data_IF_158533015927
#
_entry.id   IF_158533015927
#
_cell.length_a   1.000
_cell.length_b   1.000
_cell.length_c   1.000
_cell.angle_alpha   90.00
_cell.angle_beta   90.00
_cell.angle_gamma   90.00
#
_symmetry.space_group_name_H-M   'P 1'
#
loop_
_entity.id
_entity.type
_entity.pdbx_description
1 polymer ?
#
# COMPACT_ATOMS: atom_id res chain seq x y z
N UNK A 1 -28.90 -9.35 -2.73
CA UNK A 1 -27.61 -9.98 -3.23
C UNK A 1 -26.50 -8.96 -3.70
N UNK A 2 -25.53 -9.01 -2.84
CA UNK A 2 -24.32 -8.02 -3.82
C UNK A 2 -23.74 -8.17 -5.10
N UNK A 3 -23.70 -8.10 -5.97
CA UNK A 3 -23.56 -8.31 -7.39
C UNK A 3 -22.38 -7.96 -7.82
N UNK A 4 -21.24 -7.32 -7.53
CA UNK A 4 -19.76 -6.74 -7.74
C UNK A 4 -18.95 -8.09 -8.10
N UNK A 5 -18.74 -7.47 -9.22
CA UNK A 5 -17.69 -8.54 -10.14
C UNK A 5 -16.63 -8.05 -10.08
N UNK A 6 -16.42 -6.70 -10.59
CA UNK A 6 -15.04 -6.17 -10.50
C UNK A 6 -14.72 -4.77 -9.49
N UNK A 7 -13.68 -5.40 -8.72
CA UNK A 7 -13.10 -4.02 -7.73
C UNK A 7 -11.69 -3.86 -7.71
N UNK A 8 -11.66 -2.59 -8.81
CA UNK A 8 -10.12 -1.82 -8.84
C UNK A 8 -10.17 -0.82 -7.86
N UNK A 9 -9.31 -0.66 -6.40
CA UNK A 9 -8.56 0.02 -5.27
C UNK A 9 -7.46 0.25 -5.76
N UNK A 10 -6.96 0.07 -6.80
CA UNK A 10 -5.57 0.29 -6.87
C UNK A 10 -4.78 1.70 -6.82
N UNK A 11 -3.60 2.21 -6.40
CA UNK A 11 -3.22 3.65 -6.34
C UNK A 11 -3.79 4.57 -5.18
N UNK A 12 -4.75 3.67 -4.56
CA UNK A 12 -5.00 4.71 -3.00
C UNK A 12 -4.53 4.77 -1.84
N UNK A 13 -4.45 5.66 -1.29
CA UNK A 13 -4.03 5.64 -0.10
C UNK A 13 -4.79 4.64 1.17
N UNK A 14 -5.46 4.17 0.81
CA UNK A 14 -6.23 3.00 1.90
C UNK A 14 -5.59 2.20 2.71
N UNK A 15 -5.72 2.42 4.20
CA UNK A 15 -5.10 1.68 5.06
C UNK A 15 -5.98 0.79 5.79
N UNK A 16 -5.20 -0.08 7.29
CA UNK A 16 -5.96 -1.22 7.85
C UNK A 16 -6.33 -2.23 7.40
N UNK A 17 -6.98 -3.27 7.63
CA UNK A 17 -6.69 -4.89 7.42
C UNK A 17 -7.90 -4.68 6.22
N UNK A 18 -7.54 -5.46 5.74
CA UNK A 18 -8.89 -5.99 4.24
C UNK A 18 -10.02 -7.28 4.92
N UNK A 19 -10.99 -6.29 5.01
CA UNK A 19 -11.90 -7.03 5.36
C UNK A 19 -12.61 -8.52 5.15
N UNK A 20 -12.69 -9.55 6.11
CA UNK A 20 -12.87 -10.63 5.53
C UNK A 20 -14.30 -10.91 5.38
N UNK A 21 -15.05 -9.92 5.64
CA UNK A 21 -16.41 -10.04 4.79
C UNK A 21 -16.56 -10.18 3.33
N UNK A 22 -15.56 -9.36 3.04
CA UNK A 22 -15.16 -9.80 1.64
C UNK A 22 -15.43 -11.24 0.89
N UNK A 23 -14.67 -12.06 1.51
CA UNK A 23 -14.55 -13.38 1.05
C UNK A 23 -16.29 -13.99 0.63
N UNK A 24 -17.24 -13.18 1.05
CA UNK A 24 -18.78 -13.55 0.95
C UNK A 24 -19.11 -13.25 -0.35
N UNK A 25 -17.85 -11.80 -1.09
CA UNK A 25 -18.54 -11.91 -2.38
C UNK A 25 -18.52 -12.63 -3.83
N UNK A 26 -19.14 -13.70 -3.74
CA UNK A 26 -19.05 -15.13 -4.37
C UNK A 26 -19.40 -14.55 -6.02
N UNK A 27 -19.34 -13.81 -6.36
CA UNK A 27 -19.64 -13.12 -8.37
C UNK A 27 -18.45 -12.34 -8.09
N UNK A 28 -17.23 -12.04 -6.98
CA UNK A 28 -16.23 -10.81 -7.41
C UNK A 28 -15.47 -11.74 -8.39
N UNK A 29 -14.84 -11.32 -9.68
CA UNK A 29 -14.06 -12.42 -10.95
C UNK A 29 -12.86 -11.63 -10.80
N UNK A 30 -12.85 -10.01 -10.21
CA UNK A 30 -11.88 -9.19 -10.19
C UNK A 30 -11.43 -8.93 -9.31
N UNK A 31 -10.04 -8.30 -9.06
CA UNK A 31 -9.89 -7.24 -7.56
C UNK A 31 -8.52 -6.83 -7.35
N UNK A 32 -8.63 -5.54 -7.62
CA UNK A 32 -6.92 -5.00 -7.51
C UNK A 32 -6.87 -4.07 -6.48
N UNK A 33 -6.23 -4.62 -5.18
CA UNK A 33 -5.84 -3.61 -4.16
C UNK A 33 -4.40 -3.48 -4.12
N UNK A 34 -3.89 -2.51 -5.01
CA UNK A 34 -2.26 -2.88 -5.17
C UNK A 34 -1.98 -1.13 -4.89
N UNK A 35 -0.50 -1.01 -4.19
CA UNK A 35 -0.11 0.29 -4.55
C UNK A 35 -1.21 0.99 -3.31
N UNK A 36 -1.43 0.40 -2.13
CA UNK A 36 -2.18 0.84 -1.09
C UNK A 36 -1.58 0.96 0.16
N UNK A 37 -1.80 1.02 1.35
CA UNK A 37 -1.01 1.12 2.52
C UNK A 37 -1.94 0.18 3.60
N UNK A 38 -2.33 -0.86 3.18
CA UNK A 38 -2.90 -2.15 3.68
C UNK A 38 -2.34 -3.11 4.75
N UNK A 39 -2.24 -3.32 5.41
CA UNK A 39 -2.19 -3.84 6.50
C UNK A 39 -2.58 -5.27 7.36
N UNK A 40 -2.25 -6.43 7.78
CA UNK A 40 -2.51 -7.50 8.03
C UNK A 40 -2.81 -9.02 7.09
N UNK A 41 -3.41 -9.86 7.71
CA UNK A 41 -3.71 -11.15 7.01
C UNK A 41 -4.47 -10.96 5.59
N UNK A 42 -3.44 -11.22 4.53
CA UNK A 42 -5.07 -11.51 3.55
C UNK A 42 -5.72 -12.40 3.81
N UNK A 43 -7.41 -12.43 3.26
CA UNK A 43 -8.55 -13.12 3.51
C UNK A 43 -7.90 -14.43 2.82
N UNK A 44 -8.20 -15.51 2.71
CA UNK A 44 -7.86 -16.52 1.86
C UNK A 44 -9.38 -17.63 1.09
N UNK A 45 -10.23 -16.77 1.89
CA UNK A 45 -11.79 -17.67 1.10
C UNK A 45 -12.20 -16.79 0.29
N UNK A 46 -13.12 -17.43 -0.35
CA UNK A 46 -14.12 -17.01 -1.59
C UNK A 46 -13.00 -16.38 -3.13
N UNK A 47 -13.14 -15.37 -3.16
CA UNK A 47 -13.02 -15.05 -4.47
C UNK A 47 -10.81 -14.92 -4.12
N UNK A 48 -10.74 -14.64 -2.71
CA UNK A 48 -8.95 -14.37 -2.59
C UNK A 48 -8.83 -15.50 -2.67
N UNK A 49 -9.17 -16.55 -3.01
CA UNK A 49 -8.82 -18.26 -3.68
C UNK A 49 -7.60 -17.81 -4.69
N UNK A 50 -8.43 -17.52 -5.76
CA UNK A 50 -8.30 -17.63 -7.28
C UNK A 50 -7.60 -16.26 -7.55
N UNK A 51 -6.77 -15.04 -6.45
CA UNK A 51 -6.39 -14.07 -6.65
C UNK A 51 -4.70 -14.09 -6.77
N UNK A 52 -4.35 -13.53 -7.69
CA UNK A 52 -2.58 -13.33 -8.04
C UNK A 52 -1.91 -12.67 -6.95
N UNK A 53 -0.93 -12.50 -6.66
CA UNK A 53 -0.06 -11.54 -5.84
C UNK A 53 0.00 -10.37 -6.44
N UNK A 54 -0.15 -10.44 -8.09
CA UNK A 54 -0.42 -8.88 -8.34
C UNK A 54 -1.34 -7.70 -8.10
N UNK A 55 -2.32 -8.85 -7.65
CA UNK A 55 -3.59 -7.70 -6.72
C UNK A 55 -3.17 -7.22 -5.43
N UNK A 56 -2.02 -7.57 -4.58
CA UNK A 56 -1.64 -7.16 -3.68
C UNK A 56 -0.25 -6.39 -3.21
N UNK A 57 0.64 -6.28 -4.45
CA UNK A 57 1.55 -5.41 -4.41
C UNK A 57 1.66 -4.25 -3.85
N UNK A 58 2.99 -3.86 -3.41
CA UNK A 58 3.40 -2.43 -2.71
C UNK A 58 1.95 -2.25 -2.00
N UNK A 59 1.95 -2.89 -0.97
CA UNK A 59 1.29 -3.07 0.53
C UNK A 59 2.14 -3.99 1.52
N UNK A 60 3.09 -3.16 2.39
CA UNK A 60 4.18 -3.87 2.63
C UNK A 60 3.83 -4.28 3.77
N UNK A 61 2.52 -3.69 4.55
CA UNK A 61 2.00 -4.30 5.76
C UNK A 61 1.26 -5.84 5.94
N UNK A 62 1.20 -6.36 4.69
CA UNK A 62 0.21 -7.50 4.58
C UNK A 62 1.08 -8.64 4.84
N UNK A 63 0.36 -9.37 5.15
CA UNK A 63 1.08 -10.77 5.28
C UNK A 63 -0.44 -12.04 5.36
N UNK A 64 0.34 -13.34 5.52
CA UNK A 64 -0.23 -14.05 4.36
C UNK A 64 -0.15 -16.10 3.93
N UNK A 65 -0.76 -16.37 3.33
CA UNK A 65 -0.37 -17.71 2.25
C UNK A 65 0.88 -16.88 1.76
N UNK A 66 2.18 -18.16 0.97
CA UNK A 66 2.95 -17.79 0.04
C UNK A 66 2.24 -17.47 -1.25
N UNK A 67 1.04 -18.20 -1.43
CA UNK A 67 0.45 -18.19 -3.00
C UNK A 67 0.94 -16.28 -3.51
N UNK A 68 0.40 -15.46 -2.15
CA UNK A 68 0.22 -13.83 -2.43
C UNK A 68 1.76 -13.71 -2.28
N UNK A 69 2.80 -13.95 -2.46
CA UNK A 69 4.23 -13.37 -2.30
C UNK A 69 4.27 -12.75 -1.15
N UNK A 70 3.82 -12.76 0.22
CA UNK A 70 3.70 -12.17 1.15
C UNK A 70 4.66 -12.41 2.43
N UNK A 71 4.87 -11.86 3.56
CA UNK A 71 5.82 -12.37 4.63
C UNK A 71 4.38 -13.50 5.40
N UNK A 72 4.77 -14.45 5.86
CA UNK A 72 3.27 -15.23 6.50
C UNK A 72 3.50 -14.33 7.63
N UNK A 73 2.43 -14.59 8.37
CA UNK A 73 1.79 -14.09 9.40
C UNK A 73 1.99 -14.65 10.64
N UNK A 74 2.56 -13.60 11.62
CA UNK A 74 3.29 -14.23 13.00
C UNK A 74 1.74 -13.98 13.74
N UNK A 75 1.21 -15.55 13.54
CA UNK A 75 0.62 -15.88 14.51
C UNK A 75 1.47 -15.80 15.62
N UNK A 76 0.78 -15.60 17.50
CA UNK A 76 1.11 -15.47 18.63
C UNK A 76 1.68 -16.73 18.81
N UNK A 77 3.07 -16.87 18.52
CA UNK A 77 3.78 -18.02 19.36
C UNK A 77 3.66 -17.86 20.32
N UNK A 78 2.55 -18.94 20.97
CA UNK A 78 2.81 -18.78 22.62
C UNK A 78 3.10 -17.90 23.37
N UNK A 79 2.78 -17.51 24.11
CA UNK A 79 4.16 -16.70 25.28
C UNK A 79 4.32 -17.19 26.60
N UNK A 80 5.11 -18.93 25.87
CA UNK A 80 5.61 -19.96 26.82
C UNK A 80 6.94 -19.70 26.61
N UNK A 81 7.93 -19.15 26.13
CA UNK A 81 8.69 -18.57 25.71
C UNK A 81 9.98 -17.37 26.37
N UNK A 82 8.96 -16.68 26.75
CA UNK A 82 9.46 -15.32 27.57
C UNK A 82 9.87 -15.36 29.20
N UNK A 83 9.88 -16.95 30.15
CA UNK A 83 10.49 -17.22 30.89
C UNK A 83 11.64 -17.22 31.22
N UNK A 84 12.35 -17.77 29.93
CA UNK A 84 13.65 -18.19 29.83
C UNK A 84 14.37 -17.33 29.49
N UNK A 85 14.48 -16.20 29.07
CA UNK A 85 14.80 -14.15 29.07
C UNK A 85 15.27 -13.53 29.77
N UNK A 86 14.30 -13.63 30.94
CA UNK A 86 14.24 -12.43 32.25
C UNK A 86 15.37 -12.98 32.70
N UNK A 87 15.87 -13.97 33.30
CA UNK A 87 17.27 -14.62 33.54
C UNK A 87 18.61 -14.13 32.92
N UNK A 88 18.28 -14.10 31.65
CA UNK A 88 19.46 -13.91 31.02
C UNK A 88 19.96 -12.23 31.10
N UNK A 89 18.34 -11.50 30.66
CA UNK A 89 18.65 -9.82 30.95
C UNK A 89 18.98 -9.62 31.92
N UNK A 90 18.77 -9.75 33.04
CA UNK A 90 19.38 -9.26 34.21
C UNK A 90 21.14 -9.59 34.46
N UNK A 91 21.93 -10.90 33.91
CA UNK A 91 22.74 -11.33 33.83
C UNK A 91 23.68 -10.71 32.91
N UNK A 92 23.18 -9.82 31.86
CA UNK A 92 23.61 -9.33 30.69
C UNK A 92 23.52 -7.71 30.63
N UNK A 93 22.52 -7.12 31.19
CA UNK A 93 22.36 -5.66 31.92
C UNK A 93 23.65 -5.21 33.28
N UNK A 94 23.91 -6.29 34.09
CA UNK A 94 25.17 -6.12 35.03
C UNK A 94 26.09 -6.04 34.52
N UNK A 95 26.44 -6.93 33.18
CA UNK A 95 28.13 -7.21 32.45
C UNK A 95 27.95 -5.67 31.25
N UNK A 96 26.80 -5.26 30.93
CA UNK A 96 26.79 -3.98 29.78
C UNK A 96 27.18 -2.04 30.73
N UNK A 97 26.41 -1.98 31.92
CA UNK A 97 26.60 -1.29 32.54
C UNK A 97 28.14 -0.73 33.23
N UNK A 98 28.84 -2.03 32.68
CA UNK A 98 30.41 -2.18 33.24
C UNK A 98 31.11 -1.50 32.16
N UNK A 99 30.69 -1.61 30.77
CA UNK A 99 31.26 -1.45 29.58
C UNK A 99 30.88 -0.51 28.79
N UNK A 100 31.81 1.07 29.71
CA UNK A 100 31.84 2.41 29.22
C UNK A 100 31.37 2.66 27.23
N UNK A 101 30.79 3.54 27.56
CA UNK A 101 31.04 4.77 26.56
C UNK A 101 32.15 4.30 24.92
N UNK A 102 31.00 4.49 23.77
CA UNK A 102 31.94 4.99 22.49
C UNK A 102 30.91 5.12 21.85
N UNK A 103 31.00 6.52 21.13
CA UNK A 103 30.12 7.56 20.33
C UNK A 103 30.36 6.75 18.80
N UNK A 104 28.86 6.88 18.19
CA UNK A 104 28.85 7.46 16.94
C UNK A 104 27.48 7.67 15.92
N UNK A 105 26.97 8.97 16.24
CA UNK A 105 26.40 9.29 15.47
C UNK A 105 26.19 8.65 13.82
N UNK A 106 24.96 8.13 13.72
CA UNK A 106 24.02 7.40 11.78
C UNK A 106 23.79 9.02 11.02
N UNK A 107 24.46 9.02 10.36
CA UNK A 107 23.83 10.26 9.71
C UNK A 107 23.16 9.09 7.80
N UNK A 108 22.40 9.10 7.62
CA UNK A 108 21.42 8.26 6.68
C UNK A 108 21.89 9.16 5.22
N UNK A 109 22.28 8.90 4.51
CA UNK A 109 22.39 8.69 2.77
C UNK A 109 21.21 9.50 2.40
N UNK A 110 21.12 10.46 1.67
CA UNK A 110 20.05 10.65 0.74
C UNK A 110 20.05 9.62 -0.29
N UNK A 111 19.09 8.88 -0.96
CA UNK A 111 18.40 8.01 -1.68
C UNK A 111 18.25 9.21 -2.78
N UNK A 112 18.74 8.98 -3.79
CA UNK A 112 18.43 9.93 -5.16
C UNK A 112 16.90 9.53 -5.26
N UNK A 113 16.04 10.17 -4.87
CA UNK A 113 14.81 10.02 -4.59
C UNK A 113 14.46 10.54 -6.55
N UNK A 114 13.76 8.93 -6.91
CA UNK A 114 13.09 8.97 -8.13
C UNK A 114 11.51 9.81 -7.70
N UNK A 115 10.99 9.69 -9.00
CA UNK A 115 9.66 10.82 -8.84
C UNK A 115 8.80 10.01 -7.78
N UNK A 116 8.30 10.81 -7.26
CA UNK A 116 7.84 10.09 -6.10
C UNK A 116 6.22 9.74 -6.70
N UNK A 117 5.66 8.86 -6.22
CA UNK A 117 4.53 8.24 -6.83
C UNK A 117 3.35 8.77 -5.98
N UNK A 118 2.65 9.59 -6.57
CA UNK A 118 1.16 10.43 -6.03
C UNK A 118 0.10 9.53 -5.93
N UNK A 119 -0.60 9.07 -4.35
CA UNK A 119 -1.82 8.50 -4.95
C UNK A 119 -3.14 9.37 -5.29
N UNK A 120 -3.95 8.41 -5.31
CA UNK A 120 -5.37 9.65 -6.16
C UNK A 120 -5.72 10.44 -5.20
N UNK A 121 -6.22 9.99 -3.78
CA UNK A 121 -6.71 11.69 -3.14
C UNK A 121 -5.36 12.69 -2.98
N UNK A 122 -4.68 12.46 -3.41
CA UNK A 122 -3.38 13.96 -3.04
C UNK A 122 -3.67 14.53 -4.21
N UNK A 123 -3.67 13.48 -5.72
CA UNK A 123 -4.00 14.29 -6.98
C UNK A 123 -5.55 14.70 -6.52
N UNK A 124 -6.30 14.44 -6.48
CA UNK A 124 -7.28 15.09 -6.43
C UNK A 124 -7.26 16.08 -5.59
N UNK A 125 -6.92 16.28 -4.27
CA UNK A 125 -6.63 17.33 -3.35
C UNK A 125 -5.91 18.33 -4.44
N UNK A 126 -4.95 18.08 -4.74
CA UNK A 126 -3.95 19.23 -5.47
C UNK A 126 -4.23 19.48 -6.92
N UNK A 127 -5.63 18.50 -7.50
CA UNK A 127 -6.35 19.82 -8.54
C UNK A 127 -7.46 20.06 -8.71
N UNK A 128 -7.49 20.21 -7.01
CA UNK A 128 -9.25 20.82 -7.05
C UNK A 128 -10.01 19.92 -7.19
N UNK A 129 -9.91 18.48 -6.99
CA UNK A 129 -11.01 18.29 -7.50
C UNK A 129 -11.21 17.98 -9.37
N UNK A 130 -10.08 17.84 -9.92
CA UNK A 130 -10.01 18.06 -11.20
C UNK A 130 -10.97 19.06 -11.92
N UNK A 131 -11.00 20.22 -11.56
CA UNK A 131 -11.71 21.62 -11.81
C UNK A 131 -11.15 22.18 -13.14
N UNK A 132 -12.49 22.24 -13.77
CA UNK A 132 -12.21 23.30 -14.95
C UNK A 132 -11.37 24.24 -14.89
N UNK A 133 -11.47 24.92 -13.71
CA UNK A 133 -10.55 26.25 -13.96
C UNK A 133 -9.34 25.71 -13.98
N UNK A 134 -8.48 24.59 -13.54
CA UNK A 134 -7.13 24.40 -13.69
C UNK A 134 -6.75 23.14 -14.55
N UNK A 135 -7.99 23.06 -15.69
CA UNK A 135 -7.80 22.64 -16.92
C UNK A 135 -6.79 23.48 -17.94
N UNK A 136 -5.62 22.60 -18.43
CA UNK A 136 -4.26 22.96 -19.18
C UNK A 136 -4.42 22.83 -20.65
N UNK A 137 -5.52 21.38 -20.86
CA UNK A 137 -6.03 21.01 -22.56
C UNK A 137 -7.12 19.84 -22.19
N UNK A 138 -7.44 20.18 -23.89
CA UNK A 138 -8.28 18.66 -23.30
C UNK A 138 -8.31 18.24 -25.12
N UNK A 139 -7.51 17.09 -24.82
CA UNK A 139 -7.47 15.98 -25.72
C UNK A 139 -8.46 14.94 -26.35
N UNK A 140 -8.11 14.53 -27.35
CA UNK A 140 -9.65 13.29 -27.95
C UNK A 140 -9.17 12.23 -26.83
N UNK A 141 -8.19 12.08 -26.39
CA UNK A 141 -8.20 10.61 -25.36
C UNK A 141 -7.73 11.06 -23.86
N UNK A 142 -7.48 12.52 -23.30
CA UNK A 142 -7.69 13.11 -22.24
C UNK A 142 -7.48 14.16 -21.77
N UNK A 143 -8.03 14.67 -20.44
CA UNK A 143 -7.79 15.92 -20.09
C UNK A 143 -6.57 16.26 -19.53
N UNK A 144 -5.68 17.10 -19.70
CA UNK A 144 -4.85 18.16 -18.51
C UNK A 144 -5.05 19.08 -17.31
N UNK A 145 -4.81 18.46 -16.05
CA UNK A 145 -4.90 19.37 -15.28
C UNK A 145 -3.80 20.15 -14.65
N UNK A 146 -3.91 21.30 -14.04
CA UNK A 146 -3.05 21.63 -12.96
C UNK A 146 -3.13 21.83 -11.84
N UNK A 147 -2.05 20.47 -11.00
CA UNK A 147 -1.71 20.44 -10.01
C UNK A 147 -1.12 21.10 -8.99
N UNK A 148 -1.46 21.35 -7.70
CA UNK A 148 -0.18 21.95 -6.58
C UNK A 148 0.35 20.67 -5.70
N UNK A 149 1.44 20.16 -5.62
CA UNK A 149 1.32 19.28 -4.46
C UNK A 149 1.97 20.08 -3.50
N UNK A 150 2.04 19.49 -2.11
CA UNK A 150 1.48 19.48 -0.71
C UNK A 150 3.03 20.86 -0.39
N UNK A 151 3.94 20.80 -1.38
CA UNK A 151 5.36 21.21 -1.04
C UNK A 151 5.84 22.43 -1.93
N UNK A 152 4.42 22.50 -2.85
CA UNK A 152 4.15 24.05 -3.34
C UNK A 152 4.61 23.20 -4.82
N UNK A 153 5.03 22.50 -5.09
CA UNK A 153 5.48 22.17 -6.56
C UNK A 153 4.31 21.89 -7.86
N UNK A 154 4.47 22.42 -8.71
CA UNK A 154 3.41 22.54 -9.61
C UNK A 154 3.61 21.38 -10.42
N UNK A 155 2.84 20.59 -11.19
CA UNK A 155 2.44 19.38 -11.56
C UNK A 155 1.28 19.58 -12.87
N UNK A 156 1.15 18.73 -13.93
CA UNK A 156 0.62 18.30 -15.00
C UNK A 156 -0.12 17.31 -15.00
N UNK A 157 -1.37 16.56 -14.63
CA UNK A 157 -2.33 15.49 -14.41
C UNK A 157 -3.04 15.21 -15.56
N UNK A 158 -2.39 14.19 -16.17
CA UNK A 158 -2.84 13.70 -17.25
C UNK A 158 -4.33 12.54 -16.93
N UNK A 159 -5.28 12.90 -16.89
CA UNK A 159 -6.45 12.17 -16.54
C UNK A 159 -6.94 11.52 -18.47
N UNK A 160 -7.13 10.10 -18.26
CA UNK A 160 -7.30 9.30 -19.45
C UNK A 160 -8.77 9.02 -19.55
N UNK A 161 -9.54 9.14 -20.97
CA UNK A 161 -10.90 8.86 -21.06
C UNK A 161 -10.74 7.19 -20.76
N UNK A 162 -11.42 6.32 -19.90
CA UNK A 162 -11.23 5.16 -20.18
C UNK A 162 -12.88 4.59 -20.53
N UNK A 163 -13.57 5.24 -21.14
CA UNK A 163 -14.71 4.83 -22.19
C UNK A 163 -14.69 4.31 -23.81
N UNK A 164 -13.54 4.88 -24.03
CA UNK A 164 -13.13 4.37 -25.66
C UNK A 164 -12.56 2.91 -25.80
N UNK A 165 -13.70 2.19 -26.18
CA UNK A 165 -13.03 0.86 -26.07
C UNK A 165 -11.93 0.41 -27.25
N UNK A 166 -11.63 -0.36 -26.65
CA UNK A 166 -10.00 -0.73 -27.82
C UNK A 166 -8.84 -0.31 -26.91
N UNK A 167 -8.27 0.18 -26.01
CA UNK A 167 -6.46 -0.62 -25.88
C UNK A 167 -6.35 -1.44 -24.83
N UNK A 168 -6.17 -2.52 -25.50
CA UNK A 168 -5.62 -3.49 -24.64
C UNK A 168 -4.20 -2.65 -24.31
N UNK A 169 -3.66 -3.16 -23.09
CA UNK A 169 -2.37 -2.70 -22.85
C UNK A 169 -1.46 -3.92 -22.13
N UNK A 170 -0.78 -4.00 -23.24
CA UNK A 170 0.54 -5.11 -22.47
C UNK A 170 1.49 -4.24 -21.75
#
# INVERSE_FOLDING_TARGET
MLSLEFLDLCYNCLSGEIPKSLEALVYLKYINISFNKLSGEIPSGGPFAYVTSQSFLSNDGLCGDSQFNVKPCLTKLTEKSRRKRIALVCGYVVLRLRKTKKNASQANVSLVKGHERICYYELEQATNGFNESNMLGNGSFSMVYKGIHKDGTLFAAKLFNVHLEGIQKF
#
